data_IF_302760045971
#
_entry.id   IF_302760045971
#
_cell.length_a   1.000
_cell.length_b   1.000
_cell.length_c   1.000
_cell.angle_alpha   90.00
_cell.angle_beta   90.00
_cell.angle_gamma   90.00
#
_symmetry.space_group_name_H-M   'P 1'
#
loop_
_entity.id
_entity.type
_entity.pdbx_description
1 polymer ?
#
# COMPACT_ATOMS: atom_id res chain seq x y z
N UNK A 1 10.53 -29.01 1.81
CA UNK A 1 9.48 -28.42 1.18
C UNK A 1 8.18 -27.47 1.97
N UNK A 2 7.80 -25.94 1.69
CA UNK A 2 7.36 -25.67 2.58
C UNK A 2 7.56 -24.58 3.35
N UNK A 3 8.23 -23.43 3.23
CA UNK A 3 8.09 -22.37 3.83
C UNK A 3 7.73 -21.18 2.81
N UNK A 4 6.62 -21.26 2.04
CA UNK A 4 6.48 -20.01 1.48
C UNK A 4 5.60 -19.08 2.25
N UNK A 5 7.06 -18.57 3.06
CA UNK A 5 6.44 -17.48 4.71
C UNK A 5 5.45 -16.44 3.65
N UNK A 6 4.36 -16.57 3.15
CA UNK A 6 3.58 -15.34 3.17
C UNK A 6 3.49 -14.50 4.68
N UNK A 7 4.77 -13.58 4.76
CA UNK A 7 5.12 -12.58 5.40
C UNK A 7 3.66 -11.97 5.12
N UNK A 8 2.68 -11.97 5.80
CA UNK A 8 1.55 -11.15 6.31
C UNK A 8 2.35 -9.88 6.64
N UNK A 9 2.68 -9.08 5.56
CA UNK A 9 3.04 -7.71 6.45
C UNK A 9 1.81 -6.92 6.83
N UNK A 10 1.21 -7.89 7.82
CA UNK A 10 1.15 -6.43 8.75
C UNK A 10 1.39 -5.21 8.88
N UNK A 11 1.54 -4.02 8.71
CA UNK A 11 2.40 -3.15 8.86
C UNK A 11 2.04 -2.79 10.16
N UNK A 12 3.60 -3.64 10.72
CA UNK A 12 3.60 -3.84 12.16
C UNK A 12 3.41 -1.81 13.23
N UNK A 13 3.92 -1.12 12.06
CA UNK A 13 3.83 0.62 12.26
C UNK A 13 2.93 1.31 11.58
N UNK A 14 2.72 2.12 12.45
CA UNK A 14 1.53 2.84 12.23
C UNK A 14 2.39 3.75 11.18
N UNK A 15 3.93 4.27 10.91
CA UNK A 15 4.33 4.91 10.23
C UNK A 15 4.70 4.16 8.33
N UNK A 16 4.91 3.21 8.99
CA UNK A 16 4.86 2.11 7.55
C UNK A 16 3.36 2.02 6.71
N UNK A 17 2.14 2.09 7.67
CA UNK A 17 1.37 2.02 6.95
C UNK A 17 0.89 3.48 6.35
N UNK A 18 1.23 4.81 6.95
CA UNK A 18 1.02 5.96 6.27
C UNK A 18 2.14 6.36 5.47
N UNK A 19 3.28 5.55 4.98
CA UNK A 19 4.23 5.13 3.85
C UNK A 19 3.23 4.69 2.35
N UNK A 20 2.87 3.36 2.98
CA UNK A 20 2.01 3.05 1.83
C UNK A 20 0.78 3.62 1.74
N UNK A 21 0.24 4.48 2.50
CA UNK A 21 -0.98 5.18 1.84
C UNK A 21 -0.07 6.06 0.73
N UNK A 22 0.82 6.78 1.46
CA UNK A 22 1.30 7.98 0.39
C UNK A 22 1.52 7.60 -0.57
N UNK A 23 2.43 6.26 -1.31
CA UNK A 23 2.60 5.49 -2.34
C UNK A 23 1.42 5.48 -3.30
N UNK A 24 0.24 5.06 -3.34
CA UNK A 24 -1.29 4.80 -3.46
C UNK A 24 -1.96 6.17 -3.64
N UNK A 25 -2.27 7.31 -2.58
CA UNK A 25 -3.05 8.68 -2.91
C UNK A 25 -2.69 8.68 -3.88
N UNK A 26 -1.38 9.07 -4.54
CA UNK A 26 -1.43 9.76 -6.00
C UNK A 26 -2.27 9.10 -6.84
N UNK A 27 -1.82 7.49 -7.26
CA UNK A 27 -2.58 6.72 -7.77
C UNK A 27 -4.11 6.84 -7.82
N UNK A 28 -4.32 6.47 -7.01
CA UNK A 28 -5.76 7.15 -6.33
C UNK A 28 -6.63 8.22 -6.95
N UNK A 29 -6.11 9.55 -6.30
CA UNK A 29 -6.79 10.37 -6.75
C UNK A 29 -6.37 10.87 -8.44
N UNK A 30 -5.27 10.26 -8.64
CA UNK A 30 -5.46 10.26 -10.43
C UNK A 30 -6.56 9.61 -11.33
N UNK A 31 -6.96 8.53 -10.42
CA UNK A 31 -8.28 7.56 -11.08
C UNK A 31 -9.24 8.37 -10.77
N UNK A 32 -9.64 8.41 -9.48
CA UNK A 32 -10.95 9.21 -9.02
C UNK A 32 -10.82 10.61 -9.07
N UNK A 33 -11.29 11.02 -10.06
CA UNK A 33 -11.27 12.67 -9.85
C UNK A 33 -12.43 13.24 -9.12
N UNK A 34 -12.53 13.58 -8.54
CA UNK A 34 -12.76 14.09 -7.23
C UNK A 34 -13.55 13.46 -6.16
N UNK A 35 -12.79 11.94 -5.69
CA UNK A 35 -13.01 11.70 -4.77
C UNK A 35 -11.43 11.38 -4.39
N UNK A 36 -10.65 11.83 -2.74
CA UNK A 36 -9.71 11.68 -2.32
C UNK A 36 -9.29 10.22 -1.52
N UNK A 37 -8.56 9.80 -1.56
CA UNK A 37 -7.90 8.44 -0.58
C UNK A 37 -8.43 8.47 0.72
N UNK A 38 -8.51 9.66 1.46
CA UNK A 38 -8.81 10.12 2.63
C UNK A 38 -10.29 10.24 2.42
N UNK A 39 -11.23 10.53 1.34
CA UNK A 39 -12.48 10.31 1.91
C UNK A 39 -12.88 9.04 1.43
N UNK A 40 -12.45 7.81 0.77
CA UNK A 40 -12.36 6.99 1.05
C UNK A 40 -12.55 6.30 2.52
N UNK A 41 -11.48 6.53 2.73
CA UNK A 41 -11.43 6.33 4.50
C UNK A 41 -11.82 6.81 5.57
N UNK A 42 -12.65 7.94 5.04
CA UNK A 42 -13.64 7.93 6.07
C UNK A 42 -15.09 7.16 5.76
N UNK A 43 -15.68 6.18 4.52
CA UNK A 43 -16.36 5.71 4.38
C UNK A 43 -16.26 3.94 4.67
N UNK A 44 -14.96 3.40 4.78
CA UNK A 44 -14.33 2.44 4.90
C UNK A 44 -14.93 1.89 6.35
N UNK A 45 -15.31 3.12 7.44
CA UNK A 45 -16.19 2.45 8.60
C UNK A 45 -17.79 2.26 8.56
N UNK A 46 -17.86 2.29 7.16
CA UNK A 46 -19.76 2.16 7.10
C UNK A 46 -19.39 1.16 5.77
N UNK A 47 -19.22 1.00 5.11
CA UNK A 47 -18.39 0.12 3.80
C UNK A 47 -17.50 -1.34 3.66
N UNK A 48 -18.04 -2.19 3.83
CA UNK A 48 -17.23 -3.44 3.75
C UNK A 48 -16.81 -3.54 2.17
N UNK A 49 -17.22 -2.78 1.13
CA UNK A 49 -16.77 -2.80 -0.23
C UNK A 49 -15.51 -1.67 0.12
N UNK A 50 -15.57 -0.55 0.70
CA UNK A 50 -14.41 0.48 0.75
C UNK A 50 -13.53 -0.13 1.73
N UNK A 51 -13.37 -1.25 2.85
CA UNK A 51 -12.66 -1.88 3.72
C UNK A 51 -12.05 -2.68 2.46
N UNK A 52 -12.73 -3.71 1.41
CA UNK A 52 -11.95 -4.71 0.49
C UNK A 52 -11.30 -3.60 -0.67
N UNK A 53 -11.81 -2.10 -0.99
CA UNK A 53 -10.87 -1.26 -1.69
C UNK A 53 -9.67 -1.19 -1.29
N UNK A 54 -9.46 -0.41 0.03
CA UNK A 54 -8.57 -0.52 1.18
C UNK A 54 -7.34 -1.35 1.19
N UNK A 55 -7.48 -2.15 1.32
CA UNK A 55 -6.78 -3.59 1.72
C UNK A 55 -5.96 -3.81 0.05
N UNK A 56 -6.78 -3.85 -1.02
CA UNK A 56 -6.34 -4.25 -1.68
C UNK A 56 -5.13 -3.05 -2.53
N UNK A 57 -5.56 -1.71 -2.31
CA UNK A 57 -4.86 -0.25 -2.15
C UNK A 57 -3.37 -0.49 -1.48
N UNK A 58 -3.74 -0.91 -0.37
CA UNK A 58 -2.32 -1.60 0.82
C UNK A 58 -1.52 -2.39 -0.43
N UNK A 59 -1.82 -3.39 -0.61
CA UNK A 59 -1.75 -5.11 -1.10
C UNK A 59 -0.75 -4.52 -2.11
N UNK A 60 -1.13 -3.13 -3.21
CA UNK A 60 -0.48 -2.65 -4.09
C UNK A 60 0.65 -1.67 -3.52
N UNK A 61 0.21 -1.06 -2.51
CA UNK A 61 1.70 -0.46 -2.29
C UNK A 61 2.70 -1.18 -1.36
N UNK A 62 2.50 -2.32 -0.72
CA UNK A 62 3.27 -3.31 -0.57
C UNK A 62 4.23 -4.03 -1.70
N UNK A 63 3.29 -4.31 -2.62
CA UNK A 63 3.76 -4.88 -3.89
C UNK A 63 5.34 -3.86 -4.52
N UNK A 64 4.59 -2.69 -4.65
CA UNK A 64 5.35 -1.47 -5.16
C UNK A 64 6.49 -0.92 -4.27
N UNK A 65 6.65 -1.17 -2.95
CA UNK A 65 7.48 -0.68 -2.07
C UNK A 65 8.62 -2.00 -2.13
N UNK A 66 8.47 -3.72 -2.21
CA UNK A 66 9.02 -3.92 -2.15
C UNK A 66 9.91 -3.94 -3.70
N UNK A 67 9.07 -3.67 -4.96
CA UNK A 67 9.26 -3.77 -5.99
C UNK A 67 10.75 -2.50 -6.47
N UNK A 68 10.31 -1.30 -5.31
CA UNK A 68 11.51 -0.33 -5.20
C UNK A 68 12.44 -0.11 -4.36
N UNK A 69 12.24 -1.59 -3.39
CA UNK A 69 13.47 -1.68 -2.53
C UNK A 69 14.38 -3.28 -3.95
N UNK A 70 13.91 -3.59 -4.31
CA UNK A 70 14.15 -4.62 -5.18
C UNK A 70 15.07 -3.68 -6.23
N UNK A 71 14.69 -3.22 -6.64
CA UNK A 71 14.70 -2.00 -7.71
C UNK A 71 16.27 -0.79 -7.36
N UNK A 72 16.26 -0.98 -6.42
CA UNK A 72 17.76 0.19 -5.84
C UNK A 72 18.67 -0.74 -5.56
N UNK A 73 19.05 -0.19 -7.10
CA UNK A 73 20.93 -1.00 -6.82
C UNK A 73 21.54 -0.65 -5.65
N UNK A 74 22.20 -1.80 -4.48
CA UNK A 74 23.26 -1.50 -4.02
C UNK A 74 24.42 -0.86 -5.04
N UNK A 75 25.11 0.36 -4.77
CA UNK A 75 25.88 0.85 -4.78
C UNK A 75 26.87 -0.14 -4.87
N UNK A 76 27.43 -1.23 -5.71
CA UNK A 76 28.72 -1.97 -5.22
C UNK A 76 30.12 -1.03 -5.81
N UNK A 77 30.38 -0.81 -3.92
CA UNK A 77 31.26 -0.13 -4.42
C UNK A 77 32.77 0.02 -5.21
N UNK A 78 33.18 1.10 -5.92
CA UNK A 78 34.46 0.83 -6.35
C UNK A 78 35.43 0.08 -6.47
#
# INVERSE_FOLDING_TARGET
>A
MLSNSHDFVQPADTADRAYLESLVRADYDGSHPGETFDDMKRRMSFSREDQGLYRDWIALAVARAETARAARPSPVAA
#
